data_IF_069669376472
#
_entry.id   IF_069669376472
#
_cell.length_a   1.000
_cell.length_b   1.000
_cell.length_c   1.000
_cell.angle_alpha   90.00
_cell.angle_beta   90.00
_cell.angle_gamma   90.00
#
_symmetry.space_group_name_H-M   'P 1'
#
loop_
_entity.id
_entity.type
_entity.pdbx_description
1 polymer ?
#
# COMPACT_ATOMS: atom_id res chain seq x y z
N UNK A 1 9.65 -16.90 -7.34
CA UNK A 1 9.68 -16.80 -5.82
C UNK A 1 9.40 -15.35 -5.63
N UNK A 2 8.59 -14.94 -5.15
CA UNK A 2 8.13 -13.84 -4.92
C UNK A 2 8.93 -13.62 -3.58
N UNK A 3 10.23 -12.38 -3.75
CA UNK A 3 10.84 -12.01 -2.60
C UNK A 3 10.02 -11.33 -1.65
N UNK A 4 9.99 -11.31 -0.89
CA UNK A 4 9.18 -10.71 0.54
C UNK A 4 10.27 -10.44 1.80
N UNK A 5 10.14 -9.00 2.13
CA UNK A 5 10.90 -8.55 3.66
C UNK A 5 10.52 -8.45 4.39
N UNK A 6 10.96 -9.36 5.50
CA UNK A 6 9.96 -9.33 6.95
C UNK A 6 10.87 -7.94 7.51
N UNK A 7 9.74 -6.86 8.08
CA UNK A 7 10.25 -5.99 8.56
C UNK A 7 10.65 -5.70 9.74
N UNK A 8 9.56 -6.70 10.30
CA UNK A 8 9.40 -6.78 11.74
C UNK A 8 8.62 -8.04 12.39
N UNK A 9 9.01 -8.80 13.42
CA UNK A 9 8.44 -10.22 13.42
C UNK A 9 7.91 -9.87 14.86
N UNK A 10 6.88 -10.03 15.91
CA UNK A 10 6.11 -10.42 16.66
C UNK A 10 5.07 -9.91 17.13
N UNK A 11 4.44 -10.34 18.35
CA UNK A 11 2.78 -10.06 18.37
C UNK A 11 2.78 -8.45 19.34
N UNK A 12 2.25 -7.28 18.48
CA UNK A 12 2.63 -5.86 19.15
C UNK A 12 0.87 -5.78 19.07
N UNK A 13 0.22 -5.41 20.97
CA UNK A 13 -0.72 -4.52 21.05
C UNK A 13 -0.50 -3.54 20.75
N UNK A 14 -2.47 -2.98 20.83
CA UNK A 14 -2.28 -1.63 20.41
C UNK A 14 -1.33 -0.92 21.57
N UNK A 15 -1.30 -1.02 22.43
CA UNK A 15 -0.57 0.05 23.58
C UNK A 15 0.77 0.06 22.98
N UNK A 16 1.63 -1.20 22.31
CA UNK A 16 3.13 -1.45 21.90
C UNK A 16 3.03 -0.88 20.37
N UNK A 17 1.60 -0.54 20.23
CA UNK A 17 2.18 0.13 18.45
C UNK A 17 2.75 1.63 18.26
N UNK A 18 3.35 2.15 17.49
CA UNK A 18 3.05 3.66 17.53
C UNK A 18 3.62 3.93 16.33
N UNK A 19 2.74 4.79 15.75
CA UNK A 19 2.37 5.29 15.22
C UNK A 19 3.00 6.82 14.60
N UNK A 20 4.03 7.12 13.83
CA UNK A 20 4.24 8.50 13.57
C UNK A 20 3.91 8.64 11.83
N UNK A 21 2.61 10.33 11.61
CA UNK A 21 1.85 10.49 10.92
C UNK A 21 2.74 11.85 9.86
N UNK A 22 3.34 11.55 8.91
CA UNK A 22 4.32 12.34 8.28
C UNK A 22 3.51 12.87 6.99
N UNK A 23 2.57 13.93 7.05
CA UNK A 23 1.36 14.29 5.66
C UNK A 23 2.68 14.44 4.51
N UNK A 24 3.47 15.06 4.98
CA UNK A 24 4.73 16.38 3.91
C UNK A 24 5.40 15.31 3.23
N UNK A 25 5.43 13.85 3.85
CA UNK A 25 6.70 12.48 3.04
C UNK A 25 5.77 12.01 1.96
N UNK A 26 4.73 12.83 1.20
CA UNK A 26 4.60 12.16 -0.17
C UNK A 26 5.53 11.78 -1.12
N UNK A 27 5.04 11.17 -2.11
CA UNK A 27 6.05 10.29 -3.58
C UNK A 27 6.25 11.95 -4.21
N UNK A 28 7.48 12.33 -4.02
CA UNK A 28 8.48 13.42 -5.08
C UNK A 28 7.59 12.86 -6.29
N UNK A 29 6.96 13.43 -7.42
CA UNK A 29 7.15 13.62 -8.37
C UNK A 29 7.45 14.65 -9.16
N UNK A 30 8.29 14.47 -10.42
CA UNK A 30 9.25 15.29 -11.12
C UNK A 30 7.03 16.12 -11.62
N UNK A 31 7.37 16.97 -12.79
CA UNK A 31 6.19 17.78 -13.61
C UNK A 31 5.94 16.57 -14.70
N UNK A 32 6.96 16.21 -15.14
CA UNK A 32 6.91 15.24 -16.30
C UNK A 32 6.07 13.74 -15.75
N UNK A 33 6.76 12.77 -14.76
CA UNK A 33 5.60 11.86 -14.12
C UNK A 33 4.70 12.04 -13.78
N UNK A 34 4.37 13.31 -13.07
CA UNK A 34 2.50 14.12 -13.00
C UNK A 34 1.99 13.96 -14.10
N UNK A 35 2.40 14.31 -15.29
CA UNK A 35 1.48 14.40 -16.47
C UNK A 35 1.30 13.22 -17.00
N UNK A 36 2.23 12.16 -17.00
CA UNK A 36 2.04 10.63 -17.43
C UNK A 36 1.37 9.54 -16.72
N UNK A 37 1.50 9.77 -14.91
CA UNK A 37 0.29 9.10 -14.48
C UNK A 37 -1.20 9.78 -14.68
N UNK A 38 -0.91 11.29 -14.48
CA UNK A 38 -2.45 11.72 -15.13
C UNK A 38 -2.99 10.85 -16.35
N UNK A 39 -2.38 11.15 -17.14
CA UNK A 39 -2.93 10.19 -19.14
C UNK A 39 -3.37 8.53 -18.35
N UNK A 40 -2.24 8.02 -17.71
CA UNK A 40 -2.66 6.70 -17.34
C UNK A 40 -4.42 6.21 -16.89
N UNK A 41 -4.04 7.57 -15.59
CA UNK A 41 -5.52 7.41 -15.06
C UNK A 41 -6.48 7.59 -15.70
N UNK A 42 -6.40 8.51 -16.62
CA UNK A 42 -7.33 9.04 -17.15
C UNK A 42 -8.30 7.55 -18.50
N UNK A 43 -6.91 7.02 -18.83
CA UNK A 43 -7.47 5.59 -19.62
C UNK A 43 -8.00 4.81 -18.95
N UNK A 44 -7.35 4.41 -17.64
CA UNK A 44 -8.25 3.82 -16.55
C UNK A 44 -9.76 3.97 -16.52
N UNK A 45 -10.20 5.22 -16.04
CA UNK A 45 -11.20 5.92 -15.90
C UNK A 45 -11.93 5.70 -17.09
N UNK A 46 -11.26 5.70 -18.32
CA UNK A 46 -12.37 5.52 -19.59
C UNK A 46 -12.53 4.24 -20.03
N UNK A 47 -11.31 2.89 -19.63
CA UNK A 47 -11.66 1.56 -19.50
C UNK A 47 -12.45 1.34 -18.46
N UNK A 48 -12.92 1.69 -17.41
CA UNK A 48 -13.40 1.59 -16.50
C UNK A 48 -15.38 1.81 -16.78
N UNK A 49 -15.11 3.01 -17.26
CA UNK A 49 -16.42 3.51 -18.25
C UNK A 49 -17.03 2.50 -18.70
N UNK A 50 -16.37 2.05 -19.80
CA UNK A 50 -16.59 1.33 -21.02
C UNK A 50 -16.84 -0.16 -20.50
N UNK A 51 -16.55 -1.02 -19.11
CA UNK A 51 -17.27 -1.70 -18.37
C UNK A 51 -18.05 -1.88 -17.64
N UNK A 52 -18.63 -0.35 -17.31
CA UNK A 52 -19.84 -0.11 -16.56
C UNK A 52 -19.35 -0.58 -14.94
N UNK A 53 -17.90 -0.03 -14.67
CA UNK A 53 -17.55 -0.21 -13.58
C UNK A 53 -17.32 0.97 -12.95
N UNK A 54 -17.39 1.02 -11.45
CA UNK A 54 -17.20 2.22 -10.59
C UNK A 54 -15.42 1.82 -10.32
N UNK A 55 -14.35 3.32 -11.17
CA UNK A 55 -13.32 3.61 -10.77
C UNK A 55 -13.32 5.22 -10.09
N UNK A 56 -12.48 5.45 -9.20
CA UNK A 56 -12.70 6.52 -8.34
C UNK A 56 -11.36 6.80 -7.38
N UNK A 57 -10.74 7.83 -7.31
CA UNK A 57 -9.65 8.00 -6.41
C UNK A 57 -9.91 8.20 -4.76
N UNK A 58 -9.41 7.38 -4.10
CA UNK A 58 -9.81 7.22 -2.62
C UNK A 58 -8.35 7.95 -2.40
N UNK A 59 -8.07 8.48 -0.68
CA UNK A 59 -6.99 8.70 -0.09
C UNK A 59 -6.55 7.03 0.85
N UNK A 60 -5.21 7.09 0.96
CA UNK A 60 -4.92 5.82 1.27
C UNK A 60 -3.43 6.18 2.25
N UNK A 61 -3.14 5.38 3.27
CA UNK A 61 -1.82 5.61 4.29
C UNK A 61 -0.54 5.18 3.39
N UNK A 62 0.59 5.24 3.14
CA UNK A 62 1.55 5.28 2.56
C UNK A 62 2.65 4.56 3.17
N UNK A 63 3.41 3.30 3.62
CA UNK A 63 4.24 3.10 4.28
C UNK A 63 5.48 3.84 3.54
N UNK A 64 5.94 4.21 4.81
CA UNK A 64 7.57 4.57 4.67
C UNK A 64 8.70 3.76 5.67
N UNK A 65 8.27 3.47 6.85
CA UNK A 65 9.19 2.63 7.16
C UNK A 65 8.92 1.98 8.85
N UNK A 66 9.39 0.71 9.21
CA UNK A 66 9.33 0.34 10.54
C UNK A 66 10.18 0.31 11.20
N UNK A 67 10.00 0.17 12.17
CA UNK A 67 11.21 0.27 12.90
C UNK A 67 11.29 -0.37 14.36
N UNK A 68 11.58 -1.65 14.73
CA UNK A 68 11.22 -2.74 16.02
C UNK A 68 12.33 -2.16 16.91
N UNK A 69 12.11 -1.43 18.13
CA UNK A 69 13.31 -1.03 19.47
C UNK A 69 13.38 -1.87 20.03
N UNK A 70 12.65 -2.67 19.99
CA UNK A 70 12.63 -3.90 21.57
C UNK A 70 11.73 -5.39 20.94
N UNK A 71 11.92 -6.09 21.63
CA UNK A 71 10.70 -7.53 20.67
C UNK A 71 9.12 -7.10 21.59
N UNK A 72 8.72 -6.27 21.93
CA UNK A 72 7.63 -5.76 22.71
C UNK A 72 7.11 -4.12 22.01
N UNK A 73 7.55 -3.65 21.00
CA UNK A 73 7.46 -2.21 20.64
C UNK A 73 8.15 -2.11 18.77
N UNK A 74 6.72 -1.69 18.07
CA UNK A 74 7.01 -1.24 17.11
C UNK A 74 6.32 0.25 16.79
N UNK A 75 7.86 0.47 15.66
CA UNK A 75 7.03 2.11 15.39
C UNK A 75 6.93 1.94 13.88
N UNK A 76 5.89 2.56 14.04
CA UNK A 76 5.69 2.75 12.09
C UNK A 76 5.69 4.31 11.74
N UNK A 77 6.22 4.64 10.54
CA UNK A 77 6.07 5.80 9.88
C UNK A 77 5.37 6.09 8.63
N UNK A 78 4.30 6.78 8.66
CA UNK A 78 3.34 6.57 7.61
C UNK A 78 3.06 7.81 6.95
N UNK A 79 2.85 8.02 5.90
CA UNK A 79 2.48 9.43 5.11
C UNK A 79 1.01 8.74 4.18
N UNK A 80 1.10 10.05 3.23
CA UNK A 80 -0.12 10.22 2.65
C UNK A 80 0.39 9.47 0.97
N UNK A 81 -0.68 8.57 0.31
CA UNK A 81 -0.73 8.29 -0.81
C UNK A 81 -2.44 8.49 -1.40
N UNK A 82 -2.49 7.81 -2.65
CA UNK A 82 -3.78 7.79 -3.25
C UNK A 82 -4.07 6.32 -3.99
N UNK A 83 -5.49 5.65 -4.36
CA UNK A 83 -5.51 5.36 -5.22
C UNK A 83 -4.79 4.86 -6.67
N UNK A 84 -5.17 5.87 -6.91
CA UNK A 84 -4.16 6.36 -8.00
C UNK A 84 -3.23 6.52 -8.52
N UNK A 85 -2.44 7.05 -7.18
CA UNK A 85 -1.05 6.58 -6.96
C UNK A 85 -0.43 5.53 -7.05
N UNK A 86 -1.38 4.64 -6.41
CA UNK A 86 -0.94 3.28 -5.90
C UNK A 86 -0.80 2.48 -7.56
N UNK A 87 -2.12 2.95 -8.37
CA UNK A 87 -2.54 2.38 -9.63
C UNK A 87 -1.01 2.34 -10.78
N UNK A 88 -1.29 3.78 -10.77
CA UNK A 88 -0.29 4.29 -11.78
C UNK A 88 1.24 4.35 -11.26
N UNK A 89 1.59 3.80 -10.06
CA UNK A 89 3.12 3.76 -9.79
C UNK A 89 3.27 1.98 -9.72
N UNK A 90 2.02 1.28 -9.27
CA UNK A 90 2.26 -0.40 -9.48
C UNK A 90 2.53 -1.02 -10.80
N UNK A 91 2.43 -0.30 -11.71
CA UNK A 91 2.31 -1.02 -13.22
C UNK A 91 3.54 -1.14 -13.72
N UNK A 92 3.87 -2.12 -14.66
CA UNK A 92 5.46 -2.90 -15.05
C UNK A 92 6.35 -2.19 -15.65
N UNK A 93 5.69 -1.16 -16.61
CA UNK A 93 6.80 0.33 -17.15
C UNK A 93 7.15 0.95 -16.27
N UNK A 94 6.46 1.30 -14.94
CA UNK A 94 7.08 2.47 -13.68
C UNK A 94 7.78 1.56 -12.51
N UNK A 95 7.30 0.30 -12.53
CA UNK A 95 7.88 0.02 -10.91
C UNK A 95 9.47 -1.20 -11.42
N UNK A 96 9.82 -1.57 -12.43
CA UNK A 96 10.68 -2.16 -12.86
C UNK A 96 11.59 -0.93 -12.49
N UNK A 97 12.76 -1.67 -11.65
CA UNK A 97 14.19 -0.67 -11.45
C UNK A 97 13.76 0.41 -10.32
N UNK A 98 12.49 0.36 -9.90
CA UNK A 98 12.26 1.47 -8.73
C UNK A 98 12.34 0.45 -7.20
N UNK A 99 12.52 1.34 -6.13
CA UNK A 99 12.60 0.67 -5.27
C UNK A 99 10.63 0.26 -4.34
N UNK A 100 10.43 0.02 -3.96
CA UNK A 100 9.45 0.37 -2.70
C UNK A 100 8.88 1.73 -2.36
N UNK A 101 9.41 2.20 -1.77
CA UNK A 101 9.98 4.05 -1.36
C UNK A 101 9.61 4.90 -2.45
N UNK A 102 9.89 4.30 -3.80
CA UNK A 102 9.44 5.41 -5.35
C UNK A 102 8.37 4.90 -5.84
N UNK A 103 7.28 3.89 -5.23
CA UNK A 103 6.46 3.90 -5.75
C UNK A 103 4.80 4.42 -4.44
N UNK A 104 4.05 4.65 -4.74
CA UNK A 104 2.91 4.57 -3.97
C UNK A 104 2.67 4.30 -2.46
N UNK A 105 3.11 2.68 -2.84
CA UNK A 105 3.17 2.21 -1.48
C UNK A 105 2.31 2.19 -0.14
N UNK A 106 1.08 1.81 -0.92
CA UNK A 106 0.04 1.92 0.52
C UNK A 106 -0.16 0.56 1.54
N UNK A 107 -0.08 0.93 2.09
CA UNK A 107 -0.17 0.14 3.70
C UNK A 107 -1.47 -0.60 3.73
N UNK A 108 -1.08 -1.57 3.44
CA UNK A 108 -2.14 -3.33 3.42
C UNK A 108 -2.30 -3.73 4.57
N UNK A 109 -3.55 -4.45 5.02
CA UNK A 109 -3.51 -5.20 6.53
C UNK A 109 -4.14 -6.54 6.05
N UNK A 110 -3.63 -7.98 6.46
CA UNK A 110 -4.30 -8.97 6.16
C UNK A 110 -4.23 -9.46 7.40
N UNK A 111 -5.31 -10.60 7.95
CA UNK A 111 -5.62 -10.49 8.95
C UNK A 111 -5.30 -12.79 9.16
N UNK A 112 -5.34 -12.84 9.77
CA UNK A 112 -5.51 -15.03 10.34
C UNK A 112 -6.67 -14.72 10.96
N UNK A 113 -7.67 -15.42 10.75
CA UNK A 113 -8.58 -15.80 12.05
C UNK A 113 -9.07 -17.33 12.12
N UNK A 114 -8.89 -17.14 13.23
CA UNK A 114 -9.11 -19.13 13.68
C UNK A 114 -10.07 -18.73 14.74
N UNK A 115 -10.79 -20.09 14.47
CA UNK A 115 -12.11 -20.18 15.33
C UNK A 115 -11.99 -21.25 16.09
N UNK A 116 -13.01 -21.43 16.77
CA UNK A 116 -12.40 -21.89 18.58
C UNK A 116 -12.50 -23.61 18.54
N UNK A 117 -13.11 -23.77 17.30
CA UNK A 117 -12.40 -25.55 16.63
C UNK A 117 -10.95 -25.31 16.22
N UNK A 118 -10.47 -24.83 15.59
CA UNK A 118 -8.33 -24.34 15.41
C UNK A 118 -8.96 -24.47 13.53
N UNK A 119 -10.33 -24.14 12.97
CA UNK A 119 -10.28 -23.58 11.56
C UNK A 119 -9.56 -22.61 11.41
N UNK A 120 -9.02 -22.56 10.67
CA UNK A 120 -8.51 -21.22 9.86
C UNK A 120 -9.38 -20.74 8.47
N UNK A 121 -9.86 -19.44 8.73
CA UNK A 121 -10.93 -19.07 7.86
C UNK A 121 -10.03 -18.37 6.40
N UNK A 122 -10.58 -18.74 5.14
CA UNK A 122 -9.57 -18.78 3.96
C UNK A 122 -11.09 -18.25 3.47
N UNK A 123 -11.18 -17.11 2.43
CA UNK A 123 -11.52 -16.56 1.38
C UNK A 123 -11.09 -17.00 0.16
N UNK A 124 -12.68 -16.86 -0.72
CA UNK A 124 -11.84 -17.20 -2.07
C UNK A 124 -12.55 -15.78 -3.14
N UNK A 125 -11.38 -15.43 -3.40
CA UNK A 125 -11.59 -14.23 -4.44
C UNK A 125 -12.49 -14.45 -5.52
N UNK A 126 -13.53 -13.75 -6.08
CA UNK A 126 -13.77 -14.20 -7.64
C UNK A 126 -12.95 -13.37 -8.44
N UNK A 127 -12.07 -13.86 -9.49
CA UNK A 127 -10.99 -13.45 -10.06
C UNK A 127 -12.18 -12.54 -11.58
#
# INVERSE_FOLDING_TARGET
MLEFEILAQGLYRSEDLHISYQPDQHLQLTPELQAEMDQYWQEKLRQAQQQQSLLFDAPLYRFISARQDSEQSLQLTLSQTSYKEYVTTRHKNFATGRARSELGNPLAVCSVVETNDGAILLDKRQG
#
